data_IF_670703987956
#
_entry.id   IF_670703987956
#
_cell.length_a   1.000
_cell.length_b   1.000
_cell.length_c   1.000
_cell.angle_alpha   90.00
_cell.angle_beta   90.00
_cell.angle_gamma   90.00
#
_symmetry.space_group_name_H-M   'P 1'
#
loop_
_entity.id
_entity.type
_entity.pdbx_description
1 polymer ?
#
# COMPACT_ATOMS: atom_id res chain seq x y z
N UNK A 1 -2.78 -16.31 -17.67
CA UNK A 1 -3.29 -15.50 -17.18
C UNK A 1 -2.30 -15.48 -16.07
N UNK A 2 -1.88 -14.02 -15.42
CA UNK A 2 -0.88 -13.79 -15.49
C UNK A 2 -0.85 -13.67 -13.42
N UNK A 3 0.30 -13.93 -12.96
CA UNK A 3 0.33 -13.76 -11.62
C UNK A 3 0.01 -11.88 -11.30
N UNK A 4 0.04 -11.54 -11.80
CA UNK A 4 0.24 -9.68 -11.74
C UNK A 4 -1.22 -9.09 -11.09
N UNK A 5 -2.58 -9.93 -11.63
CA UNK A 5 -3.75 -9.59 -11.21
C UNK A 5 -3.99 -9.87 -9.50
N UNK A 6 -2.96 -10.67 -9.11
CA UNK A 6 -3.52 -11.45 -7.75
C UNK A 6 -3.72 -10.24 -6.77
N UNK A 7 -2.81 -9.49 -6.63
CA UNK A 7 -2.28 -8.64 -5.77
C UNK A 7 -3.73 -8.08 -5.50
N UNK A 8 -3.95 -7.28 -6.60
CA UNK A 8 -5.29 -6.24 -6.30
C UNK A 8 -6.74 -7.25 -6.05
N UNK A 9 -6.35 -8.49 -6.16
CA UNK A 9 -7.92 -9.64 -6.28
C UNK A 9 -7.32 -9.93 -4.53
N UNK A 10 -5.98 -9.85 -4.01
CA UNK A 10 -6.30 -10.58 -2.46
C UNK A 10 -5.97 -9.99 -1.36
N UNK A 11 -6.22 -10.31 -0.19
CA UNK A 11 -6.95 -9.59 0.81
C UNK A 11 -6.14 -9.70 1.71
N UNK A 12 -5.81 -8.71 2.32
CA UNK A 12 -4.74 -8.42 3.67
C UNK A 12 -5.13 -9.58 4.45
N UNK A 13 -4.06 -10.36 5.21
CA UNK A 13 -4.17 -11.49 6.36
C UNK A 13 -3.67 -10.51 7.77
N UNK A 14 -4.37 -11.09 8.80
CA UNK A 14 -3.24 -10.75 10.35
C UNK A 14 -1.99 -11.54 10.27
N UNK A 15 -1.02 -10.61 10.53
CA UNK A 15 0.13 -10.88 11.26
C UNK A 15 0.22 -10.83 12.27
N UNK A 16 1.13 -12.33 12.70
CA UNK A 16 1.48 -12.31 14.14
C UNK A 16 2.67 -10.94 14.66
N UNK A 17 2.93 -11.16 15.89
CA UNK A 17 3.72 -10.74 16.23
C UNK A 17 4.97 -11.60 16.26
N UNK A 18 5.98 -10.83 15.40
CA UNK A 18 7.46 -11.55 15.36
C UNK A 18 7.49 -12.13 13.44
N UNK A 19 6.51 -12.03 13.43
CA UNK A 19 6.64 -12.19 11.66
C UNK A 19 7.71 -11.17 10.68
N UNK A 20 8.47 -12.04 10.39
CA UNK A 20 9.72 -11.62 9.73
C UNK A 20 9.42 -10.68 8.33
N UNK A 21 9.98 -9.51 8.25
CA UNK A 21 9.71 -8.62 7.07
C UNK A 21 9.79 -9.59 5.69
N UNK A 22 9.23 -9.10 4.59
CA UNK A 22 9.30 -10.05 3.45
C UNK A 22 10.93 -9.96 2.72
N UNK A 23 11.31 -11.18 2.09
CA UNK A 23 12.63 -11.03 1.62
C UNK A 23 12.90 -10.08 0.56
N UNK A 24 14.00 -9.78 0.48
CA UNK A 24 14.05 -9.08 -0.80
C UNK A 24 13.96 -9.08 -2.11
N UNK A 25 14.04 -9.97 -2.71
CA UNK A 25 13.96 -10.92 -3.92
C UNK A 25 12.50 -10.90 -4.15
N UNK A 26 11.87 -11.47 -3.21
CA UNK A 26 9.97 -11.10 -2.97
C UNK A 26 9.62 -9.87 -3.28
N UNK A 27 10.14 -9.18 -2.76
CA UNK A 27 9.78 -7.14 -2.47
C UNK A 27 10.30 -6.85 -3.64
N UNK A 28 11.19 -7.36 -4.52
CA UNK A 28 11.01 -6.20 -5.98
C UNK A 28 10.35 -7.72 -6.84
N UNK A 29 9.91 -8.74 -6.41
CA UNK A 29 9.15 -9.20 -7.77
C UNK A 29 7.55 -8.45 -7.52
N UNK A 30 7.33 -8.33 -6.02
CA UNK A 30 5.85 -7.79 -5.71
C UNK A 30 5.91 -6.25 -6.60
N UNK A 31 6.86 -5.64 -6.67
CA UNK A 31 6.90 -4.09 -6.42
C UNK A 31 6.60 -3.90 -7.93
N UNK A 32 6.84 -5.01 -9.10
CA UNK A 32 6.70 -4.75 -10.38
C UNK A 32 5.45 -5.15 -10.81
N UNK A 33 4.65 -5.36 -9.69
CA UNK A 33 2.88 -5.74 -10.18
C UNK A 33 2.40 -4.02 -9.53
N UNK A 34 2.94 -3.15 -8.90
CA UNK A 34 2.79 -1.95 -8.53
C UNK A 34 2.82 -1.12 -9.85
N UNK A 35 2.09 0.33 -9.37
CA UNK A 35 2.57 1.55 -10.35
C UNK A 35 3.57 1.98 -9.85
N UNK A 36 4.37 2.50 -11.07
CA UNK A 36 5.56 3.21 -11.17
C UNK A 36 6.20 3.98 -10.14
N UNK A 37 5.36 4.64 -9.46
CA UNK A 37 5.40 5.74 -8.81
C UNK A 37 5.39 5.31 -7.09
N UNK A 38 5.40 4.39 -6.99
CA UNK A 38 5.65 3.36 -5.72
C UNK A 38 7.13 3.73 -5.42
N UNK A 39 7.24 4.17 -4.37
CA UNK A 39 9.18 4.34 -3.76
C UNK A 39 8.95 3.04 -2.57
N UNK A 40 10.09 2.52 -2.50
CA UNK A 40 10.48 1.11 -1.81
C UNK A 40 11.62 1.46 -0.72
N UNK A 41 11.30 1.81 0.18
CA UNK A 41 12.64 1.75 0.98
C UNK A 41 13.53 0.20 1.55
N UNK A 42 13.81 -0.67 0.80
CA UNK A 42 14.60 -1.75 1.04
C UNK A 42 12.75 -2.69 1.19
N UNK A 43 13.22 -2.90 2.36
CA UNK A 43 11.91 -4.29 3.09
C UNK A 43 11.11 -3.49 4.14
N UNK A 44 11.44 -2.37 4.55
CA UNK A 44 10.69 -1.81 5.32
C UNK A 44 9.87 -0.63 5.06
N UNK A 45 9.48 -0.20 3.76
CA UNK A 45 8.08 0.87 4.04
C UNK A 45 8.25 0.66 2.32
N UNK A 46 6.72 0.94 1.40
CA UNK A 46 6.62 1.81 0.44
C UNK A 46 5.80 3.18 0.81
N UNK A 47 6.09 3.88 -0.14
CA UNK A 47 5.48 5.30 -0.23
C UNK A 47 4.74 5.93 -1.50
N UNK A 48 3.84 6.36 -1.34
CA UNK A 48 3.56 6.92 -2.73
C UNK A 48 2.91 7.83 -2.73
N UNK A 49 2.83 9.58 -3.72
CA UNK A 49 2.10 10.29 -3.48
C UNK A 49 1.44 10.68 -4.69
N UNK A 50 0.72 11.29 -5.07
CA UNK A 50 -0.43 11.31 -5.34
C UNK A 50 -1.04 13.13 -5.54
N UNK A 51 -1.09 13.62 -6.65
CA UNK A 51 -1.46 14.90 -7.05
C UNK A 51 -3.24 14.65 -7.37
N UNK A 52 -3.90 15.92 -7.23
CA UNK A 52 -5.42 16.19 -7.65
C UNK A 52 -5.38 17.87 -7.57
N UNK A 53 -6.64 18.29 -8.23
CA UNK A 53 -6.27 19.69 -8.94
C UNK A 53 -6.56 20.41 -7.79
N UNK A 54 -7.44 19.78 -6.53
CA UNK A 54 -8.13 20.50 -5.09
C UNK A 54 -8.25 19.78 -4.19
N UNK A 55 -8.55 20.37 -3.11
CA UNK A 55 -8.70 19.57 -1.91
C UNK A 55 -9.86 18.55 -1.41
N UNK A 56 -11.16 19.15 -2.06
CA UNK A 56 -12.61 18.05 -2.09
C UNK A 56 -11.74 16.78 -2.52
N UNK A 57 -10.96 16.71 -4.02
CA UNK A 57 -10.41 15.07 -4.94
C UNK A 57 -9.17 14.56 -3.84
N UNK A 58 -8.63 15.43 -3.66
CA UNK A 58 -7.82 14.70 -2.89
C UNK A 58 -8.29 14.20 -1.46
N UNK A 59 -9.44 14.69 -0.36
CA UNK A 59 -10.28 13.89 0.27
C UNK A 59 -11.12 13.12 0.02
N UNK A 60 -11.60 13.12 -0.76
CA UNK A 60 -12.98 11.60 -1.84
C UNK A 60 -11.90 10.87 -2.09
N UNK A 61 -10.58 10.92 -2.58
CA UNK A 61 -9.51 9.40 -2.84
C UNK A 61 -9.03 9.24 -1.45
N UNK A 62 -8.41 9.87 -0.27
CA UNK A 62 -8.51 9.84 1.27
C UNK A 62 -9.99 8.98 1.89
N UNK A 63 -10.42 9.44 1.35
CA UNK A 63 -11.76 8.37 2.33
C UNK A 63 -11.83 7.13 1.26
N UNK A 64 -11.74 6.58 0.36
CA UNK A 64 -12.10 5.95 -0.27
C UNK A 64 -10.85 4.88 -0.03
N UNK A 65 -10.06 5.12 0.23
CA UNK A 65 -8.23 4.70 0.94
C UNK A 65 -8.85 4.33 2.06
N UNK A 66 -9.60 5.18 3.14
CA UNK A 66 -9.04 4.81 4.10
C UNK A 66 -10.55 3.75 4.64
N UNK A 67 -11.80 3.78 3.58
CA UNK A 67 -12.70 2.54 3.83
C UNK A 67 -12.24 1.26 2.94
N UNK A 68 -10.92 1.35 1.89
CA UNK A 68 -10.59 -0.15 2.01
C UNK A 68 -9.45 -0.38 3.16
N UNK A 69 -8.50 0.51 3.45
CA UNK A 69 -7.40 -0.14 4.50
C UNK A 69 -8.44 -0.34 5.60
N UNK A 70 -9.84 0.03 6.00
CA UNK A 70 -10.45 -0.39 7.25
C UNK A 70 -11.00 -2.03 6.89
N UNK A 71 -11.80 -1.85 5.58
CA UNK A 71 -11.94 -3.35 5.25
C UNK A 71 -11.30 -4.41 5.68
N UNK A 72 -9.64 -4.06 5.21
CA UNK A 72 -8.47 -5.32 5.09
C UNK A 72 -8.30 -5.46 6.09
N UNK A 73 -8.52 -4.73 7.43
CA UNK A 73 -7.35 -4.55 8.54
C UNK A 73 -6.53 -4.21 8.25
N UNK A 74 -5.86 -3.38 7.84
CA UNK A 74 -4.37 -3.14 7.01
C UNK A 74 -3.89 -1.85 6.87
N UNK A 75 -3.32 -0.66 7.79
CA UNK A 75 -4.01 0.65 7.74
C UNK A 75 -2.54 1.73 7.82
N UNK A 76 -2.84 2.17 6.20
CA UNK A 76 -1.69 3.28 5.74
C UNK A 76 -1.21 4.24 6.71
N UNK A 77 -0.07 4.68 6.92
CA UNK A 77 -0.22 6.05 7.47
C UNK A 77 -0.09 7.46 5.87
N UNK A 78 -1.22 8.55 6.21
CA UNK A 78 -1.72 8.84 5.25
C UNK A 78 -1.75 10.59 5.47
N UNK A 79 -0.77 11.55 4.66
CA UNK A 79 -1.02 12.46 4.40
C UNK A 79 -1.64 12.99 3.91
N UNK A 80 -2.63 14.25 3.80
CA UNK A 80 -3.71 15.29 3.28
C UNK A 80 -3.57 16.50 3.38
N UNK A 81 -3.25 17.16 2.28
CA UNK A 81 -3.13 18.16 2.03
C UNK A 81 -3.88 18.55 0.61
N UNK A 82 -3.66 20.31 0.74
CA UNK A 82 -4.79 20.52 -0.77
C UNK A 82 -3.81 19.83 -1.67
N UNK A 83 -5.09 19.26 -2.66
CA UNK A 83 -4.11 18.91 -4.01
C UNK A 83 -3.50 17.50 -3.83
N UNK A 84 -2.60 17.24 -2.97
CA UNK A 84 -1.53 15.98 -2.37
C UNK A 84 -2.29 15.13 -1.07
N UNK A 85 -1.57 14.07 -1.51
CA UNK A 85 -2.10 12.46 -0.50
C UNK A 85 -0.72 12.01 -0.69
N UNK A 86 0.02 11.56 0.35
CA UNK A 86 1.18 10.63 0.63
C UNK A 86 0.60 9.33 1.24
N UNK A 87 1.00 8.73 0.90
CA UNK A 87 0.71 7.21 1.27
C UNK A 87 1.91 6.75 1.93
N UNK A 88 2.08 6.08 2.67
CA UNK A 88 3.32 5.03 3.48
C UNK A 88 2.55 3.81 4.05
N UNK A 89 2.98 2.55 3.59
CA UNK A 89 2.87 1.94 3.74
C UNK A 89 4.01 0.95 4.31
N UNK A 90 3.44 0.17 5.57
CA UNK A 90 4.46 -0.85 6.32
C UNK A 90 3.37 -1.75 7.03
N UNK A 91 3.99 -3.02 7.43
CA UNK A 91 3.49 -3.92 9.03
C UNK A 91 4.39 -3.92 10.19
N UNK A 92 3.77 -2.87 11.26
CA UNK A 92 4.20 -3.03 12.52
C UNK A 92 4.92 -4.18 13.44
N UNK A 93 3.40 -5.51 12.85
CA UNK A 93 4.03 -6.66 13.54
C UNK A 93 4.89 -7.26 12.89
N UNK A 94 6.09 -7.04 11.68
CA UNK A 94 6.92 -7.57 10.95
C UNK A 94 8.45 -6.58 11.53
N UNK A 95 7.74 -5.80 11.95
CA UNK A 95 8.93 -4.52 11.37
C UNK A 95 9.54 -4.22 9.96
N UNK A 96 8.14 -4.00 9.21
CA UNK A 96 8.87 -4.33 8.10
C UNK A 96 7.83 -4.60 6.80
N UNK A 97 7.95 -4.39 5.73
CA UNK A 97 7.24 -4.79 4.62
C UNK A 97 6.21 -6.35 4.73
N UNK A 98 5.51 -6.88 4.26
CA UNK A 98 5.15 -7.84 4.06
C UNK A 98 3.99 -8.08 2.84
N UNK A 99 3.60 -9.05 2.58
CA UNK A 99 2.47 -9.05 1.27
C UNK A 99 1.51 -8.36 1.14
N UNK A 100 0.80 -8.13 2.75
CA UNK A 100 0.21 -7.39 3.13
C UNK A 100 -0.06 -5.67 2.76
N UNK A 101 1.22 -5.23 2.24
CA UNK A 101 1.58 -4.28 1.96
C UNK A 101 1.09 -3.74 0.31
N UNK A 102 1.68 -4.97 -0.20
CA UNK A 102 1.68 -5.12 -1.54
C UNK A 102 0.28 -5.12 -1.87
N UNK A 103 -0.23 -5.90 -1.67
CA UNK A 103 -2.03 -6.47 -1.77
C UNK A 103 -2.53 -4.59 -1.54
N UNK A 104 -2.17 -3.86 -0.29
CA UNK A 104 -2.88 -2.83 -0.39
C UNK A 104 -2.69 -1.95 -1.58
N UNK A 105 -0.96 -1.77 -1.88
CA UNK A 105 -0.24 -1.01 -2.60
C UNK A 105 -1.70 -1.36 -4.06
N UNK A 106 -1.62 -2.76 -4.58
CA UNK A 106 -1.72 -2.90 -5.72
C UNK A 106 -3.40 -2.36 -5.84
N UNK A 107 -4.10 -2.51 -4.94
CA UNK A 107 -5.26 -2.26 -4.63
C UNK A 107 -5.63 -0.78 -4.59
N UNK A 108 -4.98 -0.14 -3.99
CA UNK A 108 -5.04 1.59 -3.81
C UNK A 108 -4.96 2.20 -5.34
N UNK A 109 -4.37 1.25 -5.94
CA UNK A 109 -3.32 1.54 -7.67
C UNK A 109 -4.86 1.53 -8.77
N UNK A 110 -6.17 1.06 -8.07
CA UNK A 110 -6.92 0.60 -8.84
C UNK A 110 -8.19 1.54 -8.44
N UNK A 111 -7.77 2.94 -7.28
CA UNK A 111 -9.02 3.15 -6.46
C UNK A 111 -9.74 4.12 -7.58
#
# INVERSE_FOLDING_TARGET
MSQEQELARRHCESCAPGTPPIAEDRAVELEAQLDPSWARDGNLRLRRELRFPNFRDAFGFVARLALLAESEGHHPDIELGWGRVAVTLTTHAAGGLTDNDFILAARLDRL
#
